data_IF_364579358055
#
_entry.id   IF_364579358055
#
_cell.length_a   1.000
_cell.length_b   1.000
_cell.length_c   1.000
_cell.angle_alpha   90.00
_cell.angle_beta   90.00
_cell.angle_gamma   90.00
#
_symmetry.space_group_name_H-M   'P 1'
#
loop_
_entity.id
_entity.type
_entity.pdbx_description
1 polymer ?
#
# COMPACT_ATOMS: atom_id res chain seq x y z
N UNK A 1 -47.04 -18.80 -34.93
CA UNK A 1 -45.97 -19.53 -33.41
C UNK A 1 -45.06 -18.77 -34.33
N UNK A 2 -44.33 -18.10 -33.45
CA UNK A 2 -43.21 -17.46 -33.84
C UNK A 2 -42.29 -16.46 -32.88
N UNK A 3 -43.06 -16.35 -32.02
CA UNK A 3 -42.66 -15.27 -30.72
C UNK A 3 -41.68 -16.21 -29.54
N UNK A 4 -40.67 -16.94 -30.12
CA UNK A 4 -39.32 -17.34 -28.86
C UNK A 4 -39.21 -15.65 -28.61
N UNK A 5 -38.78 -15.78 -27.24
CA UNK A 5 -39.36 -14.28 -26.38
C UNK A 5 -37.46 -14.22 -26.26
N UNK A 6 -37.59 -13.03 -26.50
CA UNK A 6 -36.57 -11.87 -26.63
C UNK A 6 -35.65 -12.33 -25.00
N UNK A 7 -35.99 -12.97 -24.21
CA UNK A 7 -35.52 -13.33 -22.97
C UNK A 7 -34.48 -14.43 -23.19
N UNK A 8 -34.76 -15.54 -23.81
CA UNK A 8 -33.97 -16.60 -24.57
C UNK A 8 -32.89 -16.63 -24.79
N UNK A 9 -32.82 -15.18 -25.77
CA UNK A 9 -31.56 -14.80 -26.61
C UNK A 9 -30.67 -14.13 -25.61
N UNK A 10 -31.51 -13.35 -24.30
CA UNK A 10 -30.69 -12.36 -23.36
C UNK A 10 -30.23 -13.47 -22.58
N UNK A 11 -30.71 -14.27 -22.36
CA UNK A 11 -30.04 -15.44 -20.95
C UNK A 11 -29.38 -16.14 -21.60
N UNK A 12 -28.95 -16.84 -22.75
CA UNK A 12 -27.86 -17.07 -23.66
C UNK A 12 -26.69 -16.05 -23.97
N UNK A 13 -27.05 -14.91 -23.86
CA UNK A 13 -25.86 -14.03 -23.99
C UNK A 13 -25.08 -13.88 -22.33
N UNK A 14 -26.00 -13.52 -21.43
CA UNK A 14 -25.77 -13.28 -19.92
C UNK A 14 -24.45 -14.65 -19.50
N UNK A 15 -25.08 -16.06 -19.74
CA UNK A 15 -24.80 -17.16 -19.37
C UNK A 15 -23.60 -17.26 -20.32
N UNK A 16 -22.87 -17.11 -21.75
CA UNK A 16 -21.93 -17.24 -22.63
C UNK A 16 -20.96 -15.73 -21.75
N UNK A 17 -21.27 -14.53 -21.75
CA UNK A 17 -20.09 -13.90 -20.79
C UNK A 17 -20.31 -14.23 -19.35
N UNK A 18 -20.94 -15.05 -18.88
CA UNK A 18 -20.40 -15.42 -17.43
C UNK A 18 -19.35 -16.55 -17.30
N UNK A 19 -19.99 -17.51 -18.43
CA UNK A 19 -18.59 -18.61 -18.40
C UNK A 19 -17.14 -17.99 -19.27
N UNK A 20 -17.42 -16.63 -20.17
CA UNK A 20 -16.02 -16.01 -20.41
C UNK A 20 -15.37 -15.58 -19.30
N UNK A 21 -16.19 -14.73 -17.92
CA UNK A 21 -15.37 -14.84 -16.84
C UNK A 21 -15.02 -15.45 -16.09
N UNK A 22 -15.90 -16.66 -16.12
CA UNK A 22 -15.24 -17.93 -15.23
C UNK A 22 -14.09 -18.28 -15.75
N UNK A 23 -13.60 -18.34 -16.83
CA UNK A 23 -12.96 -18.99 -17.65
C UNK A 23 -11.55 -17.76 -17.71
N UNK A 24 -11.28 -16.65 -17.33
CA UNK A 24 -10.79 -15.94 -17.86
C UNK A 24 -10.71 -15.31 -19.27
N UNK A 25 -11.71 -16.27 -20.10
CA UNK A 25 -11.10 -15.57 -21.64
C UNK A 25 -10.95 -13.97 -22.36
N UNK A 26 -11.85 -13.23 -21.08
CA UNK A 26 -11.41 -11.46 -21.23
C UNK A 26 -10.28 -10.99 -20.59
N UNK A 27 -9.59 -11.60 -19.93
CA UNK A 27 -8.71 -11.06 -19.16
C UNK A 27 -6.98 -10.36 -20.20
N UNK A 28 -7.65 -10.93 -21.36
CA UNK A 28 -6.41 -10.32 -22.41
C UNK A 28 -6.81 -8.56 -23.15
N UNK A 29 -8.03 -8.41 -23.11
CA UNK A 29 -8.62 -7.46 -23.35
C UNK A 29 -8.49 -6.19 -22.06
N UNK A 30 -9.13 -6.95 -20.94
CA UNK A 30 -9.06 -6.28 -19.67
C UNK A 30 -7.80 -5.94 -19.55
N UNK A 31 -6.52 -6.48 -19.59
CA UNK A 31 -4.33 -5.78 -19.18
C UNK A 31 -4.95 -5.15 -20.43
N UNK A 32 -5.44 -5.10 -21.90
CA UNK A 32 -4.71 -4.04 -22.82
C UNK A 32 -5.41 -3.17 -22.78
N UNK A 33 -7.16 -3.04 -21.81
CA UNK A 33 -7.42 -1.63 -21.82
C UNK A 33 -6.84 -1.06 -20.62
N UNK A 34 -6.46 -1.84 -19.53
CA UNK A 34 -5.96 -1.40 -18.76
C UNK A 34 -4.49 -0.85 -18.63
N UNK A 35 -3.33 -1.30 -19.43
CA UNK A 35 -2.25 -1.25 -19.65
C UNK A 35 -2.07 0.35 -20.81
N UNK A 36 -3.50 0.51 -21.79
CA UNK A 36 -3.90 1.75 -22.23
C UNK A 36 -4.03 2.96 -21.73
N UNK A 37 -4.83 2.52 -20.28
CA UNK A 37 -5.13 3.97 -19.48
C UNK A 37 -4.09 3.73 -18.62
N UNK A 38 -2.91 3.00 -18.59
CA UNK A 38 -2.18 3.44 -17.75
C UNK A 38 -0.90 4.27 -18.41
N UNK A 39 -0.60 4.06 -19.76
CA UNK A 39 0.36 5.29 -20.28
C UNK A 39 -0.71 6.39 -21.17
N UNK A 40 -1.37 6.38 -21.13
CA UNK A 40 -2.51 7.84 -21.25
C UNK A 40 -2.73 8.35 -19.94
N UNK A 41 -2.24 7.94 -18.67
CA UNK A 41 -2.58 8.60 -17.44
C UNK A 41 -0.86 8.46 -16.78
N UNK A 42 0.08 7.92 -17.30
CA UNK A 42 1.49 8.28 -16.90
C UNK A 42 1.81 9.62 -16.64
N UNK A 43 2.26 9.79 -15.22
CA UNK A 43 2.77 11.07 -15.00
C UNK A 43 3.92 11.12 -14.68
N UNK A 44 5.21 12.29 -14.50
CA UNK A 44 6.26 12.09 -13.99
C UNK A 44 6.46 12.33 -12.30
N UNK A 45 6.94 11.10 -11.96
CA UNK A 45 7.06 11.02 -10.51
C UNK A 45 7.17 12.21 -9.73
N UNK A 46 6.77 12.70 -8.50
CA UNK A 46 6.66 13.77 -8.08
C UNK A 46 8.20 13.90 -7.26
N UNK A 47 8.89 12.54 -6.67
CA UNK A 47 10.24 13.19 -6.30
C UNK A 47 9.93 13.92 -5.03
N UNK A 48 8.47 13.60 -4.75
CA UNK A 48 8.39 14.39 -3.49
C UNK A 48 8.07 12.95 -2.02
N UNK A 49 8.11 11.96 -2.47
CA UNK A 49 7.77 10.44 -2.17
C UNK A 49 9.25 10.08 -1.59
N UNK A 50 9.79 9.58 -0.30
CA UNK A 50 10.96 8.71 -0.37
C UNK A 50 10.36 7.34 0.36
N UNK A 51 11.02 6.26 0.13
CA UNK A 51 10.67 4.93 0.55
C UNK A 51 12.07 4.51 1.12
N UNK A 52 11.74 4.61 2.76
CA UNK A 52 12.55 4.01 3.22
C UNK A 52 12.49 2.47 3.80
N UNK A 53 13.00 1.52 3.45
CA UNK A 53 13.09 0.07 2.85
C UNK A 53 13.86 -0.61 4.73
N UNK A 54 13.47 -1.55 5.39
CA UNK A 54 14.09 -2.33 6.31
C UNK A 54 14.43 -3.69 5.25
N UNK A 55 15.65 -3.71 5.06
CA UNK A 55 15.94 -4.65 4.22
C UNK A 55 17.29 -6.03 4.36
N UNK A 56 17.82 -6.91 4.59
CA UNK A 56 18.78 -8.27 5.15
C UNK A 56 19.91 -7.52 5.67
N UNK A 57 20.54 -6.48 5.43
CA UNK A 57 21.72 -5.76 5.51
C UNK A 57 21.22 -4.69 6.67
N UNK A 58 20.10 -4.00 6.80
CA UNK A 58 19.88 -3.41 7.42
C UNK A 58 19.34 -4.39 9.24
N UNK A 59 18.64 -5.30 9.17
CA UNK A 59 18.64 -6.01 10.11
C UNK A 59 19.49 -7.19 10.87
N UNK A 60 20.78 -6.67 9.88
CA UNK A 60 22.32 -7.47 10.38
C UNK A 60 22.80 -6.31 11.00
N UNK A 61 22.51 -4.74 10.74
CA UNK A 61 23.44 -3.87 11.23
C UNK A 61 23.00 -3.50 12.33
N UNK A 62 21.16 -3.19 12.40
CA UNK A 62 20.33 -2.42 13.37
C UNK A 62 19.96 -3.66 14.91
N UNK A 63 20.04 -5.56 14.41
CA UNK A 63 19.87 -5.99 15.46
C UNK A 63 18.58 -7.27 14.96
N UNK A 64 18.18 -8.04 15.78
CA UNK A 64 17.17 -8.65 15.33
C UNK A 64 15.79 -8.08 15.45
N UNK A 65 15.08 -8.13 14.69
CA UNK A 65 13.89 -7.89 14.56
C UNK A 65 12.78 -8.86 15.27
N UNK A 66 11.44 -8.46 16.07
CA UNK A 66 11.26 -6.69 16.24
C UNK A 66 12.12 -6.02 16.59
N UNK A 67 12.10 -4.78 15.99
CA UNK A 67 12.74 -3.88 16.76
C UNK A 67 12.43 -2.75 18.06
N UNK A 68 12.60 -1.93 19.12
CA UNK A 68 11.81 -1.62 20.14
C UNK A 68 11.72 -0.09 19.66
N UNK A 69 10.53 0.33 20.30
CA UNK A 69 10.27 1.39 19.58
C UNK A 69 11.01 3.29 19.96
N UNK A 70 11.54 2.72 20.30
CA UNK A 70 12.85 3.75 20.92
C UNK A 70 13.71 3.94 19.51
N UNK A 71 14.06 2.89 18.58
CA UNK A 71 14.71 3.10 17.44
C UNK A 71 13.85 3.85 16.46
N UNK A 72 12.42 3.80 16.34
CA UNK A 72 11.40 4.22 15.13
C UNK A 72 11.22 5.55 16.07
N UNK A 73 11.78 5.93 17.23
CA UNK A 73 11.68 7.36 17.73
C UNK A 73 12.64 8.25 17.03
N UNK A 74 13.86 7.45 16.94
CA UNK A 74 15.09 7.76 16.56
C UNK A 74 14.61 8.10 14.92
N UNK A 75 14.37 7.41 14.39
CA UNK A 75 14.06 7.40 12.92
C UNK A 75 12.92 8.82 12.08
N UNK A 76 11.82 8.79 13.26
CA UNK A 76 11.05 10.10 12.93
C UNK A 76 12.57 11.17 13.09
N UNK A 77 12.65 11.13 14.01
CA UNK A 77 13.97 12.44 14.29
C UNK A 77 14.58 12.28 13.44
N UNK A 78 15.70 11.37 12.53
CA UNK A 78 16.54 11.56 11.19
C UNK A 78 15.70 12.07 10.42
N UNK A 79 14.32 11.43 9.89
CA UNK A 79 14.14 12.12 8.78
C UNK A 79 13.13 13.67 9.09
N UNK A 80 12.97 13.82 9.62
CA UNK A 80 12.40 15.26 9.88
C UNK A 80 13.53 16.21 9.89
N UNK A 81 14.63 15.64 10.41
CA UNK A 81 15.76 16.20 10.09
C UNK A 81 16.54 16.90 8.55
N UNK A 82 15.83 15.50 8.19
CA UNK A 82 16.71 15.45 6.88
C UNK A 82 15.51 16.02 5.91
N UNK A 83 14.53 16.65 5.97
CA UNK A 83 13.64 17.37 5.32
C UNK A 83 12.53 16.64 5.34
N UNK A 84 11.90 15.88 5.90
CA UNK A 84 10.54 15.12 5.74
C UNK A 84 9.35 16.06 6.43
N UNK A 85 8.63 16.34 5.61
CA UNK A 85 7.16 16.75 6.23
C UNK A 85 5.90 16.25 6.80
N UNK A 86 6.11 15.06 6.21
CA UNK A 86 5.14 13.60 6.70
C UNK A 86 6.23 12.58 7.09
N UNK A 87 5.57 11.34 8.06
CA UNK A 87 6.80 10.18 8.47
C UNK A 87 5.88 9.48 8.24
N UNK A 88 5.61 8.20 7.40
CA UNK A 88 4.47 7.54 7.43
C UNK A 88 4.87 6.02 8.15
N UNK A 89 4.55 5.39 8.56
CA UNK A 89 4.90 3.64 9.18
C UNK A 89 3.93 2.72 8.60
N UNK A 90 4.37 1.94 7.44
CA UNK A 90 4.11 0.84 7.17
C UNK A 90 4.71 -0.78 8.32
N UNK A 91 4.50 -0.40 9.87
CA UNK A 91 5.32 -1.34 10.81
C UNK A 91 4.01 -1.47 11.11
N UNK A 92 3.98 -2.89 12.02
CA UNK A 92 3.37 -3.01 13.05
C UNK A 92 4.02 -3.05 14.31
N UNK A 93 3.28 -2.11 15.34
CA UNK A 93 3.93 -2.12 16.47
C UNK A 93 3.41 -2.94 17.85
N UNK A 94 3.17 -3.92 17.47
CA UNK A 94 2.31 -5.14 18.29
C UNK A 94 3.91 -5.62 19.32
N UNK A 95 4.92 -5.46 18.96
CA UNK A 95 6.20 -6.07 19.57
C UNK A 95 5.91 -5.52 21.01
N UNK A 96 7.16 -6.29 21.77
CA UNK A 96 6.63 -5.57 23.24
C UNK A 96 7.25 -4.65 23.64
N UNK A 97 7.16 -3.62 24.53
CA UNK A 97 7.51 -2.38 24.82
C UNK A 97 7.52 -2.30 25.85
N UNK A 98 8.26 -1.49 26.68
CA UNK A 98 8.55 -0.74 28.21
C UNK A 98 8.02 0.69 27.83
N UNK A 99 7.50 1.34 29.11
CA UNK A 99 6.90 2.09 29.24
C UNK A 99 8.13 3.51 29.34
N UNK A 100 8.91 3.09 28.92
CA UNK A 100 10.07 4.29 28.38
C UNK A 100 9.91 4.34 26.94
N UNK A 101 10.03 3.39 26.09
CA UNK A 101 9.94 3.19 24.99
C UNK A 101 8.83 3.68 24.33
N UNK A 102 7.96 3.36 24.86
CA UNK A 102 6.70 3.82 24.15
C UNK A 102 6.35 5.29 24.03
N UNK A 103 6.90 5.85 25.76
CA UNK A 103 7.33 7.13 26.22
C UNK A 103 7.87 8.31 24.89
N UNK A 104 9.07 7.35 24.48
CA UNK A 104 10.15 8.23 23.57
C UNK A 104 9.58 7.82 21.75
N UNK A 105 8.83 6.88 21.80
CA UNK A 105 7.66 6.93 20.26
C UNK A 105 6.59 7.92 20.27
N UNK A 106 6.21 8.20 21.96
CA UNK A 106 5.03 9.76 21.91
C UNK A 106 5.33 11.09 21.25
N UNK A 107 6.34 10.79 22.35
CA UNK A 107 7.02 12.45 22.45
C UNK A 107 7.70 12.52 20.95
N UNK A 108 8.43 11.68 20.44
CA UNK A 108 8.59 11.97 18.69
C UNK A 108 7.50 11.91 17.61
N UNK A 109 6.54 11.88 18.25
CA UNK A 109 5.25 11.86 17.37
C UNK A 109 4.65 12.88 17.74
N UNK A 110 4.38 13.47 18.94
CA UNK A 110 4.03 14.76 19.58
C UNK A 110 4.68 16.06 19.43
N UNK A 111 5.88 15.64 19.16
CA UNK A 111 7.25 16.91 18.63
C UNK A 111 6.75 17.91 17.83
N UNK A 112 6.17 16.79 16.26
CA UNK A 112 5.56 17.74 15.17
C UNK A 112 3.95 17.22 15.15
N UNK A 113 2.77 17.84 15.91
CA UNK A 113 1.65 17.14 15.38
C UNK A 113 1.42 17.23 14.28
N UNK A 114 0.80 16.14 13.79
CA UNK A 114 0.16 15.97 12.26
C UNK A 114 1.02 15.27 11.25
N UNK A 115 2.18 15.41 11.78
CA UNK A 115 3.55 14.80 10.55
C UNK A 115 3.74 13.43 10.69
N UNK A 116 3.08 12.98 11.89
CA UNK A 116 3.44 11.40 11.84
C UNK A 116 2.27 10.49 11.68
N UNK A 117 2.22 9.67 10.62
CA UNK A 117 1.37 8.67 10.15
C UNK A 117 1.45 7.38 10.55
N UNK A 118 0.52 6.48 11.89
CA UNK A 118 0.55 5.06 12.24
C UNK A 118 -0.60 4.12 11.11
N UNK A 119 -0.07 3.15 10.81
CA UNK A 119 -1.10 1.80 10.58
C UNK A 119 -2.61 1.87 11.11
#
# INVERSE_FOLDING_TARGET
MWRLRPQVGLAAVAAGVWLAMMTGALTPIEDGLATLRFKALQRAPSHQITVVEIDVPSLRAAGRWPWGRDRFATAIGNLQAAGAKVVAFDVDFSANATAATDKALAEAIGARPGSVILP
#
